data_IF_714407451325
#
_entry.id   IF_714407451325
#
_cell.length_a   1.000
_cell.length_b   1.000
_cell.length_c   1.000
_cell.angle_alpha   90.00
_cell.angle_beta   90.00
_cell.angle_gamma   90.00
#
_symmetry.space_group_name_H-M   'P 1'
#
loop_
_entity.id
_entity.type
_entity.pdbx_description
1 polymer ?
#
# COMPACT_ATOMS: atom_id res chain seq x y z
N UNK A 1 -20.75 4.45 9.58
CA UNK A 1 -19.36 4.86 9.03
C UNK A 1 -18.66 4.28 9.93
N UNK A 2 -17.53 4.17 9.48
CA UNK A 2 -16.45 3.13 11.05
C UNK A 2 -16.08 4.84 11.72
N UNK A 3 -15.79 4.74 12.86
CA UNK A 3 -15.45 5.31 13.60
C UNK A 3 -14.14 5.84 13.06
N UNK A 4 -13.34 7.64 13.05
CA UNK A 4 -11.95 7.53 13.04
C UNK A 4 -10.98 7.34 13.73
N UNK A 5 -11.36 6.88 15.21
CA UNK A 5 -10.16 5.76 15.92
C UNK A 5 -10.44 4.22 15.24
N UNK A 6 -10.93 3.60 15.42
CA UNK A 6 -10.97 2.02 14.46
C UNK A 6 -10.54 2.42 12.97
N UNK A 7 -10.51 3.58 12.24
CA UNK A 7 -10.02 3.72 11.41
C UNK A 7 -8.63 3.86 11.59
N UNK A 8 -7.84 4.73 12.00
CA UNK A 8 -6.89 5.01 12.78
C UNK A 8 -5.22 3.37 13.44
N UNK A 9 -6.62 2.92 14.56
CA UNK A 9 -6.80 1.53 14.69
C UNK A 9 -6.13 0.52 13.41
N UNK A 10 -6.74 0.14 12.63
CA UNK A 10 -6.34 -0.40 11.55
C UNK A 10 -5.30 -0.08 10.58
N UNK A 11 -5.14 1.59 9.63
CA UNK A 11 -3.94 1.75 9.54
C UNK A 11 -2.69 1.21 10.39
N UNK A 12 -2.96 1.67 11.40
CA UNK A 12 -1.02 1.07 12.80
C UNK A 12 -1.30 -0.23 12.29
N UNK A 13 -2.27 -1.03 12.32
CA UNK A 13 -2.42 -2.52 12.61
C UNK A 13 -1.28 -2.97 10.85
N UNK A 14 -1.83 -2.73 10.08
CA UNK A 14 -1.55 -2.78 8.70
C UNK A 14 -0.16 -2.19 8.94
N UNK A 15 0.32 -1.29 9.30
CA UNK A 15 1.22 -0.50 9.20
C UNK A 15 2.36 -1.74 9.88
N UNK A 16 2.06 -1.88 11.20
CA UNK A 16 2.73 -3.56 11.87
C UNK A 16 2.91 -4.28 10.95
N UNK A 17 2.37 -4.75 10.03
CA UNK A 17 2.23 -6.15 9.30
C UNK A 17 3.14 -5.98 8.54
N UNK A 18 3.42 -5.03 7.60
CA UNK A 18 3.84 -4.37 6.42
C UNK A 18 5.57 -4.13 7.35
N UNK A 19 5.80 -3.54 8.26
CA UNK A 19 7.09 -3.60 8.80
C UNK A 19 7.26 -5.38 8.82
N UNK A 20 6.61 -5.80 9.64
CA UNK A 20 7.04 -7.24 9.91
C UNK A 20 7.41 -7.63 8.76
N UNK A 21 6.77 -8.01 7.82
CA UNK A 21 6.63 -8.47 6.27
C UNK A 21 8.14 -8.09 5.93
N UNK A 22 8.77 -6.20 5.79
CA UNK A 22 9.90 -6.01 5.77
C UNK A 22 11.10 -6.60 6.08
N UNK A 23 10.96 -6.41 7.43
CA UNK A 23 11.74 -7.37 8.24
C UNK A 23 11.96 -9.13 8.37
N UNK A 24 11.24 -9.52 8.50
CA UNK A 24 11.24 -11.32 8.73
C UNK A 24 10.85 -12.49 7.38
N UNK A 25 10.30 -11.48 6.31
CA UNK A 25 9.60 -12.33 5.49
C UNK A 25 10.57 -12.89 4.38
N UNK A 26 10.73 -14.01 3.53
CA UNK A 26 12.00 -14.89 2.65
C UNK A 26 11.77 -13.94 1.40
N UNK A 27 10.67 -13.64 1.54
CA UNK A 27 9.55 -12.82 0.19
C UNK A 27 10.05 -11.13 0.35
N UNK A 28 10.70 -10.91 1.48
CA UNK A 28 10.37 -9.24 1.43
C UNK A 28 11.81 -8.97 0.15
N UNK A 29 11.67 -7.90 -0.12
CA UNK A 29 12.10 -7.23 -1.05
C UNK A 29 13.71 -6.45 -0.61
N UNK A 30 13.63 -6.64 0.44
CA UNK A 30 14.93 -6.05 1.10
C UNK A 30 15.95 -7.22 1.47
N UNK A 31 16.87 -6.65 1.24
CA UNK A 31 18.36 -7.61 0.87
C UNK A 31 18.77 -8.13 2.39
N UNK A 32 19.52 -8.67 2.45
CA UNK A 32 19.94 -9.38 3.91
C UNK A 32 20.48 -8.27 4.37
N UNK A 33 21.50 -7.39 4.00
CA UNK A 33 21.93 -6.01 5.20
C UNK A 33 21.15 -5.23 5.28
N UNK A 34 20.57 -5.09 4.22
CA UNK A 34 18.60 -3.67 4.76
C UNK A 34 18.09 -4.51 5.89
N UNK A 35 17.87 -5.21 5.82
CA UNK A 35 16.76 -6.14 6.84
C UNK A 35 17.71 -6.11 8.57
N UNK A 36 18.87 -6.28 8.30
CA UNK A 36 19.86 -5.74 9.59
C UNK A 36 19.83 -4.10 9.83
N UNK A 37 19.32 -3.52 9.13
CA UNK A 37 19.31 -1.96 9.37
C UNK A 37 18.33 -1.13 9.20
N UNK A 38 17.49 -2.55 8.99
CA UNK A 38 15.90 -2.00 9.01
C UNK A 38 14.77 -1.55 10.19
N UNK A 39 14.93 -0.20 10.47
CA UNK A 39 13.69 -0.11 11.52
C UNK A 39 12.14 0.21 11.15
N UNK A 40 11.97 0.02 10.14
CA UNK A 40 10.32 0.21 9.70
C UNK A 40 10.14 0.57 8.63
N UNK A 41 9.52 1.29 7.61
CA UNK A 41 9.03 2.13 6.70
C UNK A 41 8.52 3.23 7.44
N UNK A 42 9.13 4.26 5.96
CA UNK A 42 8.48 6.07 6.68
C UNK A 42 7.44 6.22 5.89
N UNK A 43 6.12 5.81 7.39
CA UNK A 43 4.91 6.65 6.92
C UNK A 43 4.37 7.99 6.92
N UNK A 44 3.67 8.74 6.31
CA UNK A 44 3.11 9.57 7.14
C UNK A 44 1.96 9.54 7.94
N UNK A 45 1.60 10.61 8.86
CA UNK A 45 0.67 10.80 9.65
C UNK A 45 -0.54 9.99 8.91
N UNK A 46 -1.32 9.38 9.70
CA UNK A 46 -2.62 9.01 9.70
C UNK A 46 -3.27 10.62 9.71
N UNK A 47 -3.80 10.89 8.55
CA UNK A 47 -4.83 12.04 7.92
C UNK A 47 -6.18 11.62 7.39
N UNK A 48 -7.53 11.30 8.26
CA UNK A 48 -8.82 11.49 7.87
C UNK A 48 -9.14 12.22 6.54
N UNK A 49 -8.49 13.50 6.71
CA UNK A 49 -9.12 14.58 5.62
C UNK A 49 -8.84 13.90 4.08
N UNK A 50 -7.65 12.97 4.28
CA UNK A 50 -7.13 12.19 2.79
C UNK A 50 -8.06 10.93 2.59
N UNK A 51 -9.40 11.16 3.22
CA UNK A 51 -10.11 9.54 3.47
C UNK A 51 -11.72 10.25 2.97
N UNK A 52 -11.31 9.66 1.34
CA UNK A 52 -12.65 10.15 0.73
C UNK A 52 -13.16 9.19 0.62
N UNK A 53 -15.12 9.01 0.65
CA UNK A 53 -15.80 8.37 0.11
C UNK A 53 -16.25 8.44 -1.27
N UNK A 54 -16.41 7.58 -2.27
CA UNK A 54 -16.23 8.38 -3.65
C UNK A 54 -17.43 7.14 -4.04
N UNK A 55 -18.00 7.74 -5.01
CA UNK A 55 -18.93 7.05 -6.03
C UNK A 55 -18.37 5.93 -6.91
N UNK A 56 -18.30 4.21 -7.21
CA UNK A 56 -18.15 3.23 -8.07
C UNK A 56 -19.17 3.53 -9.01
N UNK A 57 -18.75 4.43 -10.20
CA UNK A 57 -19.06 4.10 -11.30
C UNK A 57 -18.43 3.27 -12.23
N UNK A 58 -19.10 2.51 -12.45
CA UNK A 58 -18.86 1.06 -13.76
C UNK A 58 -19.25 1.21 -14.48
N UNK A 59 -20.51 2.56 -15.55
CA UNK A 59 -20.90 2.20 -16.13
C UNK A 59 -19.81 3.23 -17.25
N UNK A 60 -19.70 4.37 -16.76
CA UNK A 60 -18.79 5.51 -17.55
C UNK A 60 -16.86 4.82 -17.91
N UNK A 61 -17.18 3.55 -17.48
CA UNK A 61 -15.44 2.75 -17.64
C UNK A 61 -15.73 2.10 -18.93
N UNK A 62 -14.88 2.40 -19.72
CA UNK A 62 -14.29 2.01 -21.03
C UNK A 62 -13.54 0.67 -20.75
N UNK A 63 -13.98 -0.42 -20.75
CA UNK A 63 -13.21 -1.43 -20.87
C UNK A 63 -11.69 -1.74 -21.43
N UNK A 64 -11.04 -0.08 -22.03
CA UNK A 64 -10.08 -0.18 -22.56
C UNK A 64 -8.71 -0.98 -21.90
N UNK A 65 -7.96 -1.73 -22.07
CA UNK A 65 -6.67 -2.23 -21.39
C UNK A 65 -5.80 -1.14 -21.21
N UNK A 66 -5.33 -0.71 -19.64
CA UNK A 66 -4.20 0.09 -19.78
C UNK A 66 -3.65 -0.34 -19.47
N UNK A 67 -2.38 0.18 -20.61
CA UNK A 67 -0.66 -0.66 -20.43
C UNK A 67 -0.12 0.56 -19.50
N UNK A 68 0.46 0.08 -18.54
CA UNK A 68 1.47 0.88 -17.23
C UNK A 68 3.01 0.39 -17.72
N UNK A 69 3.72 1.00 -17.65
CA UNK A 69 5.13 0.85 -17.29
C UNK A 69 5.79 0.68 -16.20
N UNK A 70 6.32 -0.22 -16.06
CA UNK A 70 7.25 -1.49 -14.96
C UNK A 70 9.07 -1.03 -14.64
N UNK A 71 9.06 -0.70 -13.59
CA UNK A 71 10.15 -0.61 -13.21
C UNK A 71 11.13 -1.88 -13.72
N UNK A 72 11.03 -3.14 -14.06
CA UNK A 72 11.16 -3.96 -14.95
C UNK A 72 11.32 -3.95 -16.10
N UNK A 73 10.89 -2.85 -17.11
CA UNK A 73 11.02 -2.71 -18.27
C UNK A 73 9.75 -2.74 -19.52
N UNK A 74 9.21 -4.05 -18.81
CA UNK A 74 8.32 -5.19 -19.50
C UNK A 74 6.68 -4.35 -19.57
N UNK A 75 6.21 -3.68 -19.80
CA UNK A 75 4.89 -3.05 -19.58
C UNK A 75 4.00 -3.57 -19.19
N UNK A 76 3.03 -3.65 -18.38
CA UNK A 76 1.78 -4.22 -17.50
C UNK A 76 0.37 -3.73 -18.04
N UNK A 77 -0.26 -4.66 -18.82
CA UNK A 77 -1.57 -4.57 -19.05
C UNK A 77 -2.34 -5.14 -17.80
N UNK A 78 -3.70 -3.94 -17.55
CA UNK A 78 -4.82 -4.23 -16.63
C UNK A 78 -5.86 -3.97 -17.47
#
# INVERSE_FOLDING_TARGET
MVSEEAYIRRIEEYRKRRDEFFRNNPNSPLLPEQRERFQGLRYYPVKPEYRFVVELDREGVIQERVVLGTTTGEPKEF
#
